data_IF_001378520823
#
_entry.id   IF_001378520823
#
_cell.length_a   1.000
_cell.length_b   1.000
_cell.length_c   1.000
_cell.angle_alpha   90.00
_cell.angle_beta   90.00
_cell.angle_gamma   90.00
#
_symmetry.space_group_name_H-M   'P 1'
#
loop_
_entity.id
_entity.type
_entity.pdbx_description
1 polymer ?
#
# COMPACT_ATOMS: atom_id res chain seq x y z
N UNK A 1 -16.26 3.02 1.32
CA UNK A 1 -16.20 3.47 0.14
C UNK A 1 -16.40 1.81 -0.71
N UNK A 2 -17.62 1.89 -1.29
CA UNK A 2 -17.19 1.03 -2.22
C UNK A 2 -16.87 1.40 -3.83
N UNK A 3 -16.04 0.39 -4.14
CA UNK A 3 -15.53 0.37 -5.66
C UNK A 3 -16.70 -0.57 -6.64
N UNK A 4 -17.51 0.08 -7.59
CA UNK A 4 -18.17 -0.73 -8.78
C UNK A 4 -17.27 -1.47 -9.12
N UNK A 5 -15.91 -0.91 -9.65
CA UNK A 5 -15.14 -1.77 -10.63
C UNK A 5 -14.60 -2.73 -10.50
N UNK A 6 -14.44 -3.20 -8.60
CA UNK A 6 -13.69 -4.08 -7.82
C UNK A 6 -14.90 -4.96 -7.19
N UNK A 7 -16.60 -4.97 -7.47
CA UNK A 7 -17.50 -5.14 -6.93
C UNK A 7 -17.04 -5.12 -5.56
N UNK A 8 -16.49 -4.79 -4.78
CA UNK A 8 -15.89 -4.77 -3.31
C UNK A 8 -16.15 -3.13 -2.47
N UNK A 9 -16.40 -3.84 -1.50
CA UNK A 9 -16.71 -2.70 0.11
C UNK A 9 -15.32 -2.74 0.36
N UNK A 10 -14.35 -1.48 0.49
CA UNK A 10 -13.82 -1.09 1.20
C UNK A 10 -13.59 -0.43 2.63
N UNK A 11 -13.34 -1.08 3.44
CA UNK A 11 -13.77 0.20 4.57
C UNK A 11 -12.34 0.27 5.57
N UNK A 12 -12.12 1.80 6.40
CA UNK A 12 -10.89 2.35 6.75
C UNK A 12 -11.48 2.35 8.65
N UNK A 13 -11.01 1.36 9.46
CA UNK A 13 -11.41 1.39 10.32
C UNK A 13 -10.39 1.95 11.81
N UNK A 14 -10.08 2.77 12.20
CA UNK A 14 -9.66 3.03 13.66
C UNK A 14 -8.58 3.95 12.60
N UNK A 15 -8.55 4.77 11.69
CA UNK A 15 -7.54 5.48 11.18
C UNK A 15 -7.80 6.91 11.37
N UNK A 16 -6.46 7.38 11.79
CA UNK A 16 -6.01 8.29 12.71
C UNK A 16 -5.17 8.90 12.06
N UNK A 17 -5.49 10.12 11.03
CA UNK A 17 -4.41 11.15 10.46
C UNK A 17 -3.89 12.43 11.61
N UNK A 18 -2.86 12.59 11.59
CA UNK A 18 -2.28 13.65 12.43
C UNK A 18 -1.21 14.18 11.96
N UNK A 19 -1.31 15.46 11.87
CA UNK A 19 0.47 16.22 11.38
C UNK A 19 1.02 16.53 13.28
N UNK A 20 2.19 16.32 12.90
CA UNK A 20 3.18 16.44 14.22
C UNK A 20 4.32 17.55 14.11
N UNK A 21 4.88 17.82 15.16
CA UNK A 21 6.12 18.19 14.66
C UNK A 21 6.90 16.87 14.38
N UNK A 22 7.93 17.08 13.53
CA UNK A 22 9.64 16.27 13.41
C UNK A 22 10.11 15.90 15.12
N UNK A 23 10.46 14.77 15.42
CA UNK A 23 10.86 14.52 16.85
C UNK A 23 12.95 15.23 16.42
N UNK A 24 12.73 15.34 15.18
CA UNK A 24 14.12 15.40 15.02
C UNK A 24 14.41 17.15 14.34
N UNK A 25 13.36 17.67 14.37
CA UNK A 25 13.38 18.89 13.67
C UNK A 25 11.91 19.85 14.44
N UNK A 26 11.78 20.38 14.78
CA UNK A 26 10.82 21.51 15.61
C UNK A 26 10.56 22.17 14.71
N UNK A 27 11.10 22.60 13.73
CA UNK A 27 10.62 23.50 12.45
C UNK A 27 9.46 22.79 11.27
N UNK A 28 10.02 21.10 11.36
CA UNK A 28 9.22 19.84 10.52
C UNK A 28 8.12 19.97 10.62
N UNK A 29 7.25 19.61 10.03
CA UNK A 29 5.95 18.43 10.25
C UNK A 29 6.28 17.69 9.61
N UNK A 30 5.13 16.36 10.50
CA UNK A 30 4.98 15.14 9.52
C UNK A 30 3.99 14.39 9.81
N UNK A 31 3.18 14.40 8.88
CA UNK A 31 1.99 13.35 8.62
C UNK A 31 1.90 11.67 9.14
N UNK A 32 1.09 11.79 10.11
CA UNK A 32 1.48 10.62 11.20
C UNK A 32 -0.03 9.62 10.32
N UNK A 33 -0.12 8.39 9.99
CA UNK A 33 -1.42 7.43 9.73
C UNK A 33 -1.41 6.39 10.74
N UNK A 34 -2.00 6.55 11.79
CA UNK A 34 -2.30 5.78 13.21
C UNK A 34 -0.70 5.61 13.76
N UNK A 35 0.29 7.00 14.16
CA UNK A 35 0.89 7.43 14.92
C UNK A 35 2.66 6.84 13.90
N UNK A 36 2.44 6.15 12.76
CA UNK A 36 3.63 5.86 11.84
C UNK A 36 3.97 6.94 10.78
N UNK A 37 5.00 6.99 10.66
CA UNK A 37 4.95 8.44 9.75
C UNK A 37 4.42 7.88 8.15
N UNK A 38 3.83 8.46 7.33
CA UNK A 38 2.71 8.18 5.99
C UNK A 38 3.54 7.62 4.68
N UNK A 39 5.40 8.14 4.32
CA UNK A 39 5.94 7.91 4.00
C UNK A 39 6.07 6.27 4.60
N UNK A 40 6.89 6.30 5.47
CA UNK A 40 7.07 4.72 6.13
C UNK A 40 6.24 3.91 5.76
N UNK A 41 4.50 3.88 5.87
CA UNK A 41 3.53 3.51 5.63
C UNK A 41 3.53 3.38 3.91
N UNK A 42 4.10 4.00 3.26
CA UNK A 42 3.63 4.08 2.13
C UNK A 42 4.36 3.03 1.50
N UNK A 43 5.68 2.89 1.92
CA UNK A 43 7.00 2.19 1.79
C UNK A 43 6.73 0.93 2.13
N UNK A 44 5.72 0.44 3.06
CA UNK A 44 5.44 -0.78 3.48
C UNK A 44 4.71 -1.40 2.66
N UNK A 45 3.45 -0.48 2.60
CA UNK A 45 2.52 -1.15 1.49
C UNK A 45 3.07 -1.11 -0.36
N UNK A 46 3.61 -0.29 -0.86
CA UNK A 46 4.64 -0.35 -2.04
C UNK A 46 5.06 -1.98 -2.18
N UNK A 47 6.16 -2.52 -1.14
CA UNK A 47 6.64 -3.57 -1.13
C UNK A 47 5.70 -4.65 -0.76
N UNK A 48 4.55 -4.76 0.26
CA UNK A 48 3.29 -5.65 0.15
C UNK A 48 2.96 -5.88 -1.51
N UNK A 49 2.62 -5.15 -1.80
CA UNK A 49 2.38 -4.97 -3.60
C UNK A 49 2.78 -5.61 -4.54
N UNK A 50 4.11 -5.35 -4.39
CA UNK A 50 5.42 -5.76 -5.41
C UNK A 50 5.23 -7.56 -5.27
N UNK A 51 5.93 -8.09 -3.56
CA UNK A 51 5.73 -8.85 -3.83
C UNK A 51 4.47 -9.81 -4.48
N UNK A 52 3.36 -9.71 -3.65
CA UNK A 52 2.29 -10.04 -4.44
C UNK A 52 1.99 -10.55 -6.05
N UNK A 53 2.38 -9.44 -6.52
CA UNK A 53 2.77 -9.25 -8.10
C UNK A 53 3.92 -9.99 -8.55
N UNK A 54 5.04 -10.05 -7.82
CA UNK A 54 6.19 -11.42 -8.10
C UNK A 54 5.55 -12.76 -7.82
N UNK A 55 4.28 -12.83 -7.05
CA UNK A 55 4.45 -14.46 -6.48
C UNK A 55 3.23 -14.89 -7.64
N UNK A 56 2.52 -14.00 -8.34
CA UNK A 56 1.62 -14.22 -9.29
C UNK A 56 2.46 -14.19 -10.32
N UNK A 57 3.61 -13.31 -10.97
CA UNK A 57 4.31 -13.79 -12.51
C UNK A 57 4.85 -15.07 -12.10
N UNK A 58 5.01 -15.69 -10.99
CA UNK A 58 5.76 -16.63 -10.61
C UNK A 58 4.96 -18.07 -10.86
N UNK A 59 3.55 -17.93 -10.12
CA UNK A 59 2.65 -18.99 -10.19
C UNK A 59 2.22 -19.09 -11.81
N UNK A 60 1.65 -17.82 -12.63
CA UNK A 60 1.12 -18.28 -14.04
C UNK A 60 2.53 -19.06 -14.49
N UNK A 61 1.82 -20.77 -15.21
CA UNK A 61 2.59 -21.22 -16.44
C UNK A 61 3.13 -20.48 -17.14
N UNK A 62 3.97 -20.48 -17.48
CA UNK A 62 5.02 -20.20 -19.04
C UNK A 62 3.77 -20.95 -19.75
N UNK A 63 2.82 -20.71 -20.56
CA UNK A 63 1.82 -21.82 -21.30
C UNK A 63 3.38 -21.38 -22.56
N UNK A 64 3.35 -22.70 -22.66
CA UNK A 64 4.26 -22.81 -23.75
C UNK A 64 3.73 -22.28 -25.33
N UNK A 65 4.05 -21.89 -26.03
CA UNK A 65 3.18 -21.00 -26.75
C UNK A 65 2.29 -21.82 -28.01
N UNK A 66 1.09 -21.43 -28.45
CA UNK A 66 0.63 -22.20 -29.20
C UNK A 66 1.33 -21.98 -30.63
N UNK A 67 1.80 -22.83 -31.22
CA UNK A 67 2.34 -23.05 -32.70
C UNK A 67 1.22 -23.18 -33.42
N UNK A 68 0.91 -22.39 -34.42
CA UNK A 68 0.06 -22.78 -35.44
C UNK A 68 1.18 -23.26 -36.67
#
# INVERSE_FOLDING_TARGET
FFSPEHNQKFTAEDVRLKIEKEPDNPNKLRLNLNGMNILEWFRQKYKEVQQKIDIISRQVPKSKGFKL
#
